data_IF_766386429123
#
_entry.id   IF_766386429123
#
_cell.length_a   1.000
_cell.length_b   1.000
_cell.length_c   1.000
_cell.angle_alpha   90.00
_cell.angle_beta   90.00
_cell.angle_gamma   90.00
#
_symmetry.space_group_name_H-M   'P 1'
#
loop_
_entity.id
_entity.type
_entity.pdbx_description
1 polymer ?
#
# COMPACT_ATOMS: atom_id res chain seq x y z
N UNK A 1 -3.78 16.51 21.08
CA UNK A 1 -2.35 16.67 20.33
C UNK A 1 -3.15 17.90 19.43
N UNK A 2 -1.79 18.55 18.87
CA UNK A 2 -1.58 19.69 18.56
C UNK A 2 -2.51 19.88 17.18
N UNK A 3 -3.28 20.57 17.24
CA UNK A 3 -3.75 21.09 15.50
C UNK A 3 -2.73 21.18 14.22
N UNK A 4 -3.41 20.72 13.66
CA UNK A 4 -2.81 21.12 12.45
C UNK A 4 -3.25 22.37 11.43
N UNK A 5 -2.11 23.15 10.88
CA UNK A 5 -2.82 24.04 10.16
C UNK A 5 -2.31 23.73 8.31
N UNK A 6 -2.59 24.32 7.66
CA UNK A 6 -2.85 24.28 6.11
C UNK A 6 -0.60 24.29 5.81
N UNK A 7 -0.79 25.87 6.63
CA UNK A 7 0.45 26.29 6.35
C UNK A 7 1.75 25.50 6.93
N UNK A 8 1.31 24.53 7.87
CA UNK A 8 2.69 24.32 8.66
C UNK A 8 3.65 23.46 7.84
N UNK A 9 4.73 23.13 8.09
CA UNK A 9 5.71 22.45 7.52
C UNK A 9 5.49 20.94 8.21
N UNK A 10 5.51 20.65 6.90
CA UNK A 10 5.41 18.52 6.73
C UNK A 10 6.31 17.84 8.20
N UNK A 11 7.46 18.47 8.31
CA UNK A 11 8.23 18.33 9.88
C UNK A 11 6.52 17.92 10.96
N UNK A 12 5.80 18.99 11.20
CA UNK A 12 5.12 18.68 12.27
C UNK A 12 4.16 17.38 12.17
N UNK A 13 4.20 17.22 11.22
CA UNK A 13 3.49 15.34 10.78
C UNK A 13 4.64 14.47 12.07
N UNK A 14 3.86 13.82 12.99
CA UNK A 14 4.71 12.88 13.73
C UNK A 14 5.12 11.36 12.55
N UNK A 15 6.64 11.69 12.64
CA UNK A 15 7.12 10.68 11.99
C UNK A 15 7.62 10.90 11.00
N UNK A 16 7.84 12.06 10.52
CA UNK A 16 8.41 13.30 9.27
C UNK A 16 9.65 13.75 10.43
N UNK A 17 10.79 12.80 10.31
CA UNK A 17 12.37 13.47 10.38
C UNK A 17 13.21 14.20 9.30
N UNK A 18 14.23 14.41 9.61
CA UNK A 18 14.69 15.65 8.53
C UNK A 18 14.99 14.93 7.34
N UNK A 19 15.39 13.65 7.53
CA UNK A 19 15.48 12.56 6.37
C UNK A 19 14.14 12.51 5.53
N UNK A 20 13.55 12.78 6.05
CA UNK A 20 12.21 12.45 5.52
C UNK A 20 11.55 13.64 4.81
N UNK A 21 11.51 14.31 5.96
CA UNK A 21 11.58 15.68 5.46
C UNK A 21 12.07 15.98 3.83
N UNK A 22 13.13 16.13 3.63
CA UNK A 22 13.93 16.27 2.91
C UNK A 22 13.97 14.98 1.37
N UNK A 23 13.00 13.93 2.05
CA UNK A 23 12.81 13.32 0.56
C UNK A 23 11.39 13.63 0.21
N UNK A 24 10.47 14.42 1.23
CA UNK A 24 9.02 14.86 1.08
C UNK A 24 9.34 16.13 -0.22
N UNK A 25 10.88 17.44 -0.03
CA UNK A 25 11.00 18.14 -0.43
C UNK A 25 11.24 17.71 -1.87
N UNK A 26 11.79 16.88 -2.28
CA UNK A 26 12.08 16.45 -3.75
C UNK A 26 11.12 16.25 -4.31
N UNK A 27 9.94 16.05 -3.79
CA UNK A 27 8.22 15.63 -4.71
C UNK A 27 7.67 17.00 -4.95
N UNK A 28 8.37 17.91 -3.75
CA UNK A 28 7.20 19.25 -3.88
C UNK A 28 6.50 19.18 -2.73
N UNK A 29 6.85 18.44 -1.71
CA UNK A 29 5.86 18.67 -0.70
C UNK A 29 6.53 18.80 0.46
N UNK A 30 6.51 20.36 0.85
CA UNK A 30 7.01 20.97 1.77
C UNK A 30 5.64 21.30 2.98
N UNK A 31 4.78 21.43 2.91
CA UNK A 31 3.57 21.67 3.88
C UNK A 31 2.56 20.83 4.05
N UNK A 32 1.47 20.88 4.93
CA UNK A 32 0.44 20.26 5.03
C UNK A 32 -0.09 20.10 3.85
N UNK A 33 -0.76 21.38 3.00
CA UNK A 33 -1.26 22.04 1.69
C UNK A 33 -0.86 20.37 0.82
N UNK A 34 0.31 21.10 0.23
CA UNK A 34 1.10 20.11 -0.50
C UNK A 34 0.58 18.92 -0.70
N UNK A 35 0.91 18.09 0.82
CA UNK A 35 0.54 16.97 1.19
C UNK A 35 -0.50 16.35 0.62
N UNK A 36 -1.64 17.41 1.21
CA UNK A 36 -3.76 16.91 0.78
C UNK A 36 -3.15 17.50 -0.54
N UNK A 37 -2.36 17.66 -1.58
CA UNK A 37 -2.58 18.36 -3.34
C UNK A 37 -2.13 17.26 -3.53
N UNK A 38 -1.12 16.21 -2.71
CA UNK A 38 -0.81 15.11 -3.61
C UNK A 38 -1.00 14.32 -3.33
N UNK A 39 -1.94 14.42 -5.02
CA UNK A 39 -3.05 12.99 -5.29
C UNK A 39 -2.41 11.29 -5.14
N UNK A 40 -3.62 10.61 -5.01
CA UNK A 40 -2.89 9.31 -5.85
C UNK A 40 -3.05 9.28 -6.92
N UNK A 41 -2.35 8.18 -7.87
CA UNK A 41 -1.92 7.83 -9.30
C UNK A 41 -3.26 6.81 -9.27
N UNK A 42 -3.53 6.39 -8.19
CA UNK A 42 -4.89 5.40 -8.52
C UNK A 42 -4.82 4.16 -7.23
N UNK A 43 -5.76 3.01 -6.93
CA UNK A 43 -6.15 2.67 -5.90
C UNK A 43 -5.65 0.88 -6.10
N UNK A 44 -5.40 0.51 -4.49
CA UNK A 44 -5.08 -0.83 -5.00
C UNK A 44 -6.36 -1.77 -4.02
N UNK A 45 -6.89 -2.24 -4.34
CA UNK A 45 -7.90 -3.20 -4.36
C UNK A 45 -7.84 -4.37 -3.77
N UNK A 46 -8.18 -4.63 -2.50
CA UNK A 46 -7.83 -6.13 -1.83
C UNK A 46 -9.22 -7.15 -1.97
N UNK A 47 -8.54 -8.10 -2.60
CA UNK A 47 -9.27 -9.21 -3.16
C UNK A 47 -9.29 -10.49 -1.99
N UNK A 48 -10.44 -11.32 -1.80
CA UNK A 48 -10.21 -12.88 -1.10
C UNK A 48 -9.19 -13.93 -1.41
N UNK A 49 -8.89 -14.05 -0.73
CA UNK A 49 -7.42 -15.06 -0.82
C UNK A 49 -7.90 -16.34 -1.96
N UNK A 50 -6.96 -16.11 -3.07
CA UNK A 50 -7.88 -17.75 -3.75
C UNK A 50 -6.95 -18.71 -3.67
N UNK A 51 -7.65 -19.99 -3.87
CA UNK A 51 -6.54 -21.67 -4.33
C UNK A 51 -5.68 -21.20 -5.79
N UNK A 52 -4.69 -21.78 -5.29
CA UNK A 52 -2.97 -21.64 -6.03
C UNK A 52 -3.54 -22.14 -7.39
N UNK A 53 -4.45 -23.42 -6.89
CA UNK A 53 -4.79 -23.70 -8.96
C UNK A 53 -5.32 -22.70 -9.49
N UNK A 54 -5.86 -21.37 -9.13
CA UNK A 54 -6.66 -20.27 -9.74
C UNK A 54 -5.81 -19.25 -10.30
N UNK A 55 -4.34 -19.06 -9.67
CA UNK A 55 -3.57 -18.10 -9.98
C UNK A 55 -3.06 -18.35 -11.71
N UNK A 56 -3.28 -17.06 -12.15
CA UNK A 56 -3.12 -16.13 -13.62
C UNK A 56 -1.71 -15.72 -13.32
N UNK A 57 -1.22 -15.88 -14.56
CA UNK A 57 0.32 -15.09 -15.13
C UNK A 57 -0.46 -13.91 -15.64
N UNK A 58 0.77 -13.00 -14.88
CA UNK A 58 0.56 -11.25 -14.91
C UNK A 58 -0.76 -10.67 -13.69
N UNK A 59 -1.39 -11.36 -13.30
CA UNK A 59 -2.34 -11.03 -12.45
C UNK A 59 -1.84 -11.16 -11.01
N UNK A 60 -2.27 -9.84 -9.95
CA UNK A 60 -2.17 -9.86 -8.23
C UNK A 60 -2.92 -10.71 -7.71
N UNK A 61 -2.46 -12.01 -7.04
CA UNK A 61 -3.31 -12.92 -6.42
C UNK A 61 -3.00 -12.61 -4.77
N UNK A 62 -3.67 -13.13 -4.22
CA UNK A 62 -3.24 -13.49 -2.95
C UNK A 62 -3.87 -14.94 -2.39
N UNK A 63 -2.98 -15.36 -1.83
CA UNK A 63 -2.82 -16.98 -1.53
C UNK A 63 -2.68 -17.57 -0.43
N UNK A 64 -4.01 -18.11 0.43
CA UNK A 64 -3.39 -18.77 2.02
C UNK A 64 -2.34 -19.97 1.60
N UNK A 65 -1.27 -19.88 2.16
CA UNK A 65 -0.42 -21.55 1.97
C UNK A 65 0.43 -21.43 2.40
N UNK A 66 0.85 -23.04 3.55
CA UNK A 66 1.65 -23.38 3.99
C UNK A 66 3.15 -23.55 3.58
N UNK A 67 4.07 -23.70 4.40
CA UNK A 67 6.12 -23.60 3.81
C UNK A 67 5.55 -25.25 3.74
N UNK A 68 6.34 -25.16 2.88
CA UNK A 68 6.43 -27.05 2.23
C UNK A 68 8.18 -27.21 2.59
N UNK A 69 8.68 -26.29 2.86
CA UNK A 69 10.06 -26.88 2.95
C UNK A 69 11.35 -24.98 3.51
N UNK A 70 11.77 -25.45 4.21
CA UNK A 70 12.48 -24.50 4.63
C UNK A 70 13.34 -23.81 3.80
N UNK A 71 13.36 -22.10 3.79
CA UNK A 71 13.39 -21.29 3.19
C UNK A 71 15.08 -21.18 2.32
N UNK A 72 15.36 -21.37 0.88
CA UNK A 72 16.78 -21.46 0.75
C UNK A 72 17.17 -19.92 -0.19
N UNK A 73 18.34 -19.84 0.60
CA UNK A 73 19.16 -19.03 0.12
C UNK A 73 20.09 -18.93 -1.03
N UNK A 74 20.26 -18.40 -2.56
CA UNK A 74 21.23 -18.74 -3.38
C UNK A 74 21.45 -17.39 -3.56
N UNK A 75 22.97 -16.88 -3.90
CA UNK A 75 23.56 -16.01 -4.00
C UNK A 75 24.26 -16.16 -5.62
N UNK A 76 23.87 -15.20 -5.94
CA UNK A 76 24.27 -15.12 -7.61
C UNK A 76 24.82 -13.64 -8.04
N UNK A 77 26.01 -13.43 -7.79
CA UNK A 77 26.69 -12.29 -7.85
C UNK A 77 26.53 -11.51 -6.76
N UNK A 78 25.69 -10.38 -6.84
CA UNK A 78 25.55 -9.42 -5.94
C UNK A 78 24.14 -9.48 -5.52
N UNK A 79 23.28 -10.36 -6.28
CA UNK A 79 22.18 -10.12 -5.98
C UNK A 79 21.39 -11.48 -4.77
N UNK A 80 21.17 -11.76 -3.26
CA UNK A 80 20.60 -12.70 -2.75
C UNK A 80 19.11 -13.44 -3.41
N UNK A 81 18.62 -14.41 -3.68
CA UNK A 81 17.64 -14.53 -4.10
C UNK A 81 16.83 -15.71 -3.06
N UNK A 82 15.67 -15.25 -2.36
CA UNK A 82 15.48 -16.46 -1.17
C UNK A 82 14.33 -16.83 -2.07
N UNK A 83 14.39 -18.31 -1.71
CA UNK A 83 13.17 -18.77 -2.72
C UNK A 83 12.18 -20.11 -1.68
N UNK A 84 10.90 -19.69 -1.81
CA UNK A 84 10.18 -20.74 -0.96
C UNK A 84 9.19 -21.38 -1.72
N UNK A 85 8.96 -22.93 -1.26
CA UNK A 85 7.83 -23.36 -1.58
C UNK A 85 6.69 -23.62 -0.77
N UNK A 86 5.71 -22.99 -1.48
CA UNK A 86 4.16 -22.93 -0.48
C UNK A 86 3.10 -23.67 -1.62
N UNK A 87 2.12 -24.07 -0.15
CA UNK A 87 1.37 -25.23 -0.92
C UNK A 87 -0.09 -24.94 -0.21
N UNK A 88 -1.39 -25.21 -1.04
CA UNK A 88 -2.35 -24.92 -0.17
C UNK A 88 -3.02 -26.85 -0.80
N UNK A 89 -4.30 -26.67 -0.35
CA UNK A 89 -4.90 -28.24 -0.76
C UNK A 89 -5.35 -27.94 -2.47
N UNK A 90 -5.39 -26.84 -3.13
CA UNK A 90 -5.26 -27.06 -4.41
C UNK A 90 -4.02 -27.37 -5.83
N UNK A 91 -2.51 -26.61 -4.49
CA UNK A 91 -1.65 -26.70 -5.62
C UNK A 91 -0.13 -26.30 -4.79
N UNK A 92 0.82 -25.99 -5.30
CA UNK A 92 1.92 -25.55 -5.03
C UNK A 92 2.65 -24.46 -5.78
N UNK A 93 3.12 -23.74 -5.85
CA UNK A 93 4.03 -21.93 -6.18
C UNK A 93 4.97 -21.93 -5.61
N UNK A 94 5.84 -21.18 -5.86
CA UNK A 94 7.58 -20.82 -5.76
C UNK A 94 6.89 -19.54 -5.55
N UNK A 95 7.92 -19.14 -4.53
CA UNK A 95 7.44 -18.04 -4.15
C UNK A 95 8.95 -16.79 -4.22
N UNK A 96 9.50 -15.90 -4.86
CA UNK A 96 11.03 -15.78 -5.04
C UNK A 96 11.15 -14.08 -4.47
N UNK A 97 11.80 -13.83 -3.16
CA UNK A 97 12.36 -12.44 -2.93
C UNK A 97 13.72 -12.16 -3.40
N UNK A 98 14.22 -11.27 -3.83
CA UNK A 98 15.60 -10.58 -3.84
C UNK A 98 16.07 -9.31 -3.00
N UNK A 99 17.07 -10.05 -2.43
CA UNK A 99 17.62 -8.83 -1.29
C UNK A 99 16.81 -8.95 -0.19
N UNK A 100 16.37 -9.97 0.41
CA UNK A 100 15.53 -10.06 1.35
C UNK A 100 16.29 -11.20 2.62
N UNK A 101 17.03 -11.84 2.83
CA UNK A 101 17.88 -12.66 3.63
C UNK A 101 17.47 -12.83 5.07
N UNK A 102 16.88 -11.81 5.23
CA UNK A 102 16.06 -11.62 7.00
C UNK A 102 14.56 -12.47 7.17
N UNK A 103 13.71 -12.58 5.69
CA UNK A 103 12.99 -13.37 5.86
C UNK A 103 12.83 -14.78 5.99
N UNK A 104 14.31 -15.46 6.16
CA UNK A 104 14.68 -16.74 6.36
C UNK A 104 14.06 -16.97 7.91
N UNK A 105 14.60 -16.31 8.80
CA UNK A 105 14.45 -16.31 10.58
C UNK A 105 12.98 -16.00 10.50
N UNK A 106 11.95 -15.30 9.92
CA UNK A 106 10.40 -14.84 10.27
C UNK A 106 9.56 -15.76 9.29
N UNK A 107 9.95 -16.75 8.42
CA UNK A 107 9.39 -17.85 7.34
C UNK A 107 9.06 -19.26 7.93
N UNK A 108 8.76 -19.78 9.06
CA UNK A 108 8.35 -21.20 9.53
C UNK A 108 7.69 -22.19 8.64
N UNK A 109 8.53 -23.31 8.55
CA UNK A 109 8.35 -24.44 7.82
C UNK A 109 7.21 -25.37 8.63
N UNK A 110 5.77 -25.17 7.41
CA UNK A 110 4.43 -25.72 8.04
C UNK A 110 3.68 -24.56 8.35
N UNK A 111 4.14 -23.27 9.02
CA UNK A 111 3.36 -22.35 9.16
C UNK A 111 2.90 -21.64 7.87
N UNK A 112 1.77 -21.18 8.22
CA UNK A 112 0.46 -21.15 7.15
C UNK A 112 0.41 -19.16 7.11
N UNK A 113 0.63 -18.38 6.09
CA UNK A 113 0.62 -17.18 6.02
C UNK A 113 -0.01 -16.69 4.46
N UNK A 114 -0.20 -15.95 4.57
CA UNK A 114 -0.99 -15.05 3.14
C UNK A 114 -0.02 -14.21 2.31
N UNK A 115 0.17 -14.60 1.25
CA UNK A 115 1.07 -13.95 0.32
C UNK A 115 0.34 -13.09 -0.78
N UNK A 116 0.62 -12.04 -1.11
CA UNK A 116 0.23 -11.15 -2.18
C UNK A 116 1.30 -10.63 -3.05
N UNK A 117 0.43 -10.82 -4.65
CA UNK A 117 1.59 -10.46 -5.12
C UNK A 117 1.33 -10.90 -6.34
N UNK A 118 2.44 -9.98 -7.75
CA UNK A 118 2.48 -10.78 -8.96
C UNK A 118 2.24 -12.24 -9.47
N UNK A 119 1.91 -12.46 -9.75
CA UNK A 119 2.19 -13.70 -10.57
C UNK A 119 2.84 -13.87 -12.07
N UNK A 120 4.07 -14.18 -12.01
CA UNK A 120 5.05 -14.46 -13.13
C UNK A 120 5.00 -16.02 -13.88
N UNK A 121 5.27 -16.17 -15.17
CA UNK A 121 5.93 -17.14 -15.36
C UNK A 121 7.67 -17.23 -14.96
N UNK A 122 7.91 -18.51 -14.38
CA UNK A 122 9.12 -18.73 -13.76
C UNK A 122 9.59 -19.87 -15.27
N UNK A 123 10.99 -20.27 -14.72
CA UNK A 123 11.72 -21.75 -15.47
C UNK A 123 10.91 -22.91 -15.40
N UNK A 124 10.46 -23.18 -14.12
CA UNK A 124 9.63 -24.37 -13.38
C UNK A 124 8.20 -24.01 -13.41
N UNK A 125 7.60 -23.04 -14.24
CA UNK A 125 6.14 -22.66 -13.94
C UNK A 125 5.58 -21.57 -13.27
N UNK A 126 4.38 -21.39 -12.46
CA UNK A 126 4.47 -20.43 -11.96
C UNK A 126 5.20 -19.88 -10.65
N UNK A 127 5.29 -18.37 -11.02
CA UNK A 127 6.48 -17.82 -9.55
C UNK A 127 5.07 -16.72 -8.96
N UNK A 128 5.45 -16.11 -7.72
CA UNK A 128 5.46 -15.46 -7.08
C UNK A 128 6.47 -14.69 -7.06
N UNK A 129 7.02 -13.31 -7.60
CA UNK A 129 8.07 -12.95 -6.87
C UNK A 129 7.39 -11.58 -6.21
N UNK A 130 8.57 -11.56 -5.43
CA UNK A 130 8.32 -10.27 -4.31
C UNK A 130 7.32 -10.01 -3.73
N UNK A 131 6.26 -10.78 -3.16
CA UNK A 131 5.38 -10.65 -2.12
C UNK A 131 4.99 -10.24 -0.66
N UNK A 132 4.36 -9.87 -0.81
CA UNK A 132 3.86 -8.84 0.63
C UNK A 132 3.10 -10.11 1.39
N UNK A 133 3.68 -10.57 3.03
CA UNK A 133 3.46 -11.54 3.82
C UNK A 133 2.49 -10.83 4.69
N UNK A 134 1.32 -11.52 4.77
CA UNK A 134 0.97 -11.52 5.87
C UNK A 134 0.83 -12.03 7.07
N UNK A 135 1.60 -11.71 8.00
CA UNK A 135 1.47 -12.81 9.68
C UNK A 135 0.21 -13.58 9.75
N UNK A 136 -0.44 -12.23 9.94
CA UNK A 136 -1.95 -12.57 10.70
C UNK A 136 -3.16 -12.36 9.63
N UNK A 137 -3.37 -13.27 9.92
CA UNK A 137 -5.15 -13.04 8.80
C UNK A 137 -6.13 -11.69 8.74
N UNK A 138 -6.39 -11.45 10.18
CA UNK A 138 -6.72 -10.49 10.29
C UNK A 138 -6.40 -9.14 10.07
N UNK A 139 -4.96 -8.93 9.63
CA UNK A 139 -4.66 -7.56 9.42
C UNK A 139 -4.87 -7.41 7.57
N UNK A 140 -5.04 -8.45 6.91
CA UNK A 140 -5.29 -8.38 5.62
C UNK A 140 -6.76 -8.48 5.87
N UNK A 141 -7.73 -8.60 6.14
CA UNK A 141 -9.22 -8.95 6.12
C UNK A 141 -9.37 -7.53 6.63
N UNK A 142 -8.80 -6.96 7.00
CA UNK A 142 -9.05 -5.31 7.79
C UNK A 142 -8.88 -4.32 6.29
N UNK A 143 -8.43 -5.23 5.08
CA UNK A 143 -8.04 -4.25 3.95
C UNK A 143 -9.15 -4.72 2.99
N UNK A 144 -9.28 -5.85 2.95
CA UNK A 144 -10.68 -6.01 2.20
C UNK A 144 -11.91 -4.97 1.45
N UNK A 145 -12.30 -4.59 2.46
CA UNK A 145 -13.33 -3.26 2.28
C UNK A 145 -12.14 -1.52 2.63
N UNK A 146 -11.21 -1.77 1.94
CA UNK A 146 -10.49 -0.50 1.89
C UNK A 146 -10.18 -0.34 0.72
N UNK A 147 -10.51 0.71 -0.08
CA UNK A 147 -9.29 0.94 -1.54
C UNK A 147 -8.63 1.89 -1.26
N UNK A 148 -7.29 1.74 -1.34
CA UNK A 148 -5.52 1.79 -0.18
C UNK A 148 -5.28 3.18 -1.53
N UNK A 149 -4.87 4.23 -1.18
CA UNK A 149 -4.14 5.05 -2.33
C UNK A 149 -2.71 4.64 -2.71
N UNK A 150 -2.42 5.14 -4.45
CA UNK A 150 -1.00 4.41 -4.64
C UNK A 150 -0.54 5.85 -5.19
N UNK A 151 0.18 6.44 -4.45
CA UNK A 151 0.90 7.83 -4.60
C UNK A 151 1.78 7.32 -5.66
N UNK A 152 2.69 8.87 -6.22
CA UNK A 152 3.86 9.18 -6.82
C UNK A 152 4.95 8.64 -5.94
N UNK A 153 6.03 8.25 -6.03
CA UNK A 153 7.20 7.57 -4.85
C UNK A 153 8.38 8.64 -5.21
N UNK A 154 9.13 8.79 -4.53
CA UNK A 154 10.57 8.66 -4.76
C UNK A 154 11.84 8.24 -3.72
N UNK A 155 13.10 8.08 -4.20
CA UNK A 155 14.04 7.55 -3.17
C UNK A 155 13.77 8.32 -1.75
N UNK A 156 13.69 6.84 -0.95
CA UNK A 156 13.41 7.36 0.66
C UNK A 156 12.01 7.80 1.08
N UNK A 157 11.32 7.66 0.32
CA UNK A 157 9.81 7.76 0.33
C UNK A 157 8.93 6.56 -0.21
N UNK A 158 7.86 5.78 1.46
CA UNK A 158 7.13 4.98 1.06
C UNK A 158 5.64 5.07 0.99
N UNK A 159 4.94 4.80 0.01
CA UNK A 159 3.54 4.25 0.25
C UNK A 159 2.65 4.46 1.75
N UNK A 160 3.14 3.71 2.33
CA UNK A 160 2.93 3.63 3.29
C UNK A 160 3.09 4.80 4.49
N UNK A 161 4.15 5.43 4.22
CA UNK A 161 4.79 6.78 5.19
C UNK A 161 3.82 7.83 4.66
N UNK A 162 3.43 8.43 3.32
CA UNK A 162 2.68 8.83 2.79
C UNK A 162 0.76 8.42 3.51
N UNK A 163 0.38 7.43 3.27
CA UNK A 163 -0.73 7.25 3.88
C UNK A 163 -0.94 7.67 5.63
N UNK A 164 -0.02 7.16 6.19
CA UNK A 164 -0.02 7.13 7.86
C UNK A 164 0.28 9.24 7.88
N UNK A 165 1.02 9.62 6.97
CA UNK A 165 1.13 11.19 7.21
C UNK A 165 -0.34 11.98 6.79
N UNK A 166 -0.93 11.26 5.80
CA UNK A 166 -2.19 11.98 5.50
C UNK A 166 -3.24 11.07 6.49
N UNK A 167 -3.53 10.22 7.09
CA UNK A 167 -4.20 9.90 8.00
C UNK A 167 -4.13 11.20 9.35
N UNK A 168 -2.89 11.38 9.99
CA UNK A 168 -2.67 12.21 10.77
C UNK A 168 -3.14 13.47 10.55
N UNK A 169 -3.21 14.00 9.19
CA UNK A 169 -3.60 15.21 8.54
C UNK A 169 -5.19 15.38 8.92
N UNK A 170 -5.68 14.34 8.17
CA UNK A 170 -7.08 14.33 7.88
C UNK A 170 -7.67 13.74 9.58
N UNK A 171 -7.21 13.77 10.60
CA UNK A 171 -7.47 13.49 11.73
C UNK A 171 -7.18 14.84 12.46
N UNK A 172 -6.25 15.49 12.36
CA UNK A 172 -6.00 16.71 12.99
C UNK A 172 -5.85 18.09 12.60
N UNK A 173 -6.42 18.41 11.46
CA UNK A 173 -6.43 18.99 10.06
C UNK A 173 -8.03 19.97 10.82
N UNK A 174 -7.99 21.36 10.97
CA UNK A 174 -8.97 22.17 11.24
C UNK A 174 -9.54 22.72 9.25
N UNK A 175 -9.92 21.96 9.05
CA UNK A 175 -10.26 22.15 7.29
C UNK A 175 -10.91 23.89 7.10
N UNK A 176 -9.88 24.45 6.44
CA UNK A 176 -10.42 25.95 5.82
C UNK A 176 -11.77 25.62 5.18
N UNK A 177 -12.64 26.75 5.01
CA UNK A 177 -13.70 26.89 4.26
C UNK A 177 -13.72 26.88 3.31
N UNK A 178 -14.11 26.20 2.29
CA UNK A 178 -14.18 26.00 0.64
C UNK A 178 -14.16 27.40 -0.11
N UNK A 179 -13.15 27.79 -0.66
CA UNK A 179 -12.97 28.82 -1.47
C UNK A 179 -14.20 29.12 -2.61
N UNK A 180 -15.08 28.20 -3.06
CA UNK A 180 -15.92 28.00 -3.87
C UNK A 180 -17.13 28.18 -2.88
N UNK A 181 -17.83 29.22 -4.21
CA UNK A 181 -19.09 29.88 -3.25
C UNK A 181 -20.28 28.53 -3.55
N UNK A 182 -20.78 28.53 -2.34
CA UNK A 182 -22.36 27.43 -1.72
C UNK A 182 -22.88 27.53 -3.04
N UNK A 183 -23.35 28.70 -3.91
CA UNK A 183 -24.33 28.80 -5.19
C UNK A 183 -23.92 28.06 -6.77
N UNK A 184 -22.40 28.31 -6.76
CA UNK A 184 -21.62 27.42 -7.81
C UNK A 184 -21.60 25.89 -7.63
N UNK A 185 -21.36 25.57 -6.32
CA UNK A 185 -21.32 23.88 -5.44
C UNK A 185 -22.81 23.62 -5.92
N UNK A 186 -24.04 24.05 -5.64
CA UNK A 186 -25.13 23.57 -6.02
C UNK A 186 -25.56 23.58 -7.54
N UNK A 187 -25.17 24.67 -8.34
CA UNK A 187 -25.71 24.71 -9.80
C UNK A 187 -24.85 23.74 -10.07
N UNK A 188 -23.30 23.40 -10.04
CA UNK A 188 -22.68 22.12 -10.63
C UNK A 188 -23.04 20.84 -9.60
N UNK A 189 -23.62 20.68 -9.04
CA UNK A 189 -23.72 19.61 -8.08
C UNK A 189 -22.13 18.95 -7.46
N UNK A 190 -21.16 20.52 -7.22
CA UNK A 190 -19.74 20.42 -6.45
C UNK A 190 -19.89 19.44 -5.15
N UNK A 191 -18.92 18.51 -4.98
CA UNK A 191 -18.88 17.94 -3.54
C UNK A 191 -18.18 19.12 -3.14
N UNK A 192 -18.10 19.57 -1.55
CA UNK A 192 -17.48 20.16 -0.71
C UNK A 192 -16.44 19.67 -0.59
N UNK A 193 -14.68 21.01 -0.57
CA UNK A 193 -13.59 20.86 -0.86
C UNK A 193 -13.12 19.89 0.37
N UNK A 194 -13.47 19.59 1.33
CA UNK A 194 -12.99 18.83 2.83
C UNK A 194 -13.57 17.64 2.51
N UNK A 195 -15.06 17.46 2.09
CA UNK A 195 -15.05 16.13 2.26
C UNK A 195 -14.45 15.14 0.29
N UNK A 196 -14.38 15.97 -0.66
CA UNK A 196 -14.14 15.26 -1.89
C UNK A 196 -12.05 15.34 -1.38
N UNK A 197 -11.37 15.88 -0.67
CA UNK A 197 -10.31 15.74 -0.54
C UNK A 197 -10.26 14.58 0.56
N UNK A 198 -11.17 14.35 1.55
CA UNK A 198 -10.95 13.12 2.45
C UNK A 198 -11.33 11.83 1.26
N UNK A 199 -12.81 11.80 0.61
CA UNK A 199 -12.51 10.76 -0.63
C UNK A 199 -11.95 10.51 -1.41
N UNK A 200 -11.15 11.19 -1.99
CA UNK A 200 -9.77 11.04 -2.80
C UNK A 200 -8.86 10.25 -2.17
N UNK A 201 -8.31 10.58 -0.76
CA UNK A 201 -7.58 10.43 -0.11
C UNK A 201 -7.75 8.63 0.62
N UNK A 202 -9.10 8.54 0.92
CA UNK A 202 -9.79 7.34 1.82
C UNK A 202 -11.30 7.22 1.34
N UNK A 203 -11.53 7.17 -0.12
CA UNK A 203 -12.70 6.64 -0.65
C UNK A 203 -13.31 5.85 0.65
N UNK A 204 -14.81 5.45 0.76
CA UNK A 204 -15.07 4.19 1.38
C UNK A 204 -15.89 3.43 0.08
N UNK A 205 -15.55 3.58 -1.06
CA UNK A 205 -16.22 2.96 -2.14
C UNK A 205 -15.64 3.61 -3.64
N UNK A 206 -15.75 2.05 -4.67
CA UNK A 206 -15.23 2.77 -6.27
C UNK A 206 -16.52 4.56 -6.20
N UNK A 207 -17.57 4.28 -6.10
CA UNK A 207 -18.49 5.83 -6.60
C UNK A 207 -17.96 6.80 -5.72
N UNK A 208 -17.70 6.80 -4.41
CA UNK A 208 -16.91 7.40 -3.80
C UNK A 208 -15.85 8.26 -4.03
N UNK A 209 -14.76 7.43 -4.58
CA UNK A 209 -13.98 7.75 -5.20
C UNK A 209 -14.31 8.83 -6.33
N UNK A 210 -14.85 7.92 -7.26
CA UNK A 210 -15.26 8.36 -8.79
C UNK A 210 -16.04 10.31 -9.01
N UNK A 211 -16.49 10.38 -7.55
CA UNK A 211 -16.74 11.77 -7.51
C UNK A 211 -16.40 12.71 -7.05
N UNK A 212 -15.51 12.29 -5.86
CA UNK A 212 -13.97 13.18 -5.31
C UNK A 212 -13.45 13.66 -6.32
#
# INVERSE_FOLDING_TARGET
MKKLDYNDSIDKIKGVGEKTKKAFERIGIETVQDLLEHYPRGYEEFTMPIPISQVREGEMATIEASLTMSPRLKRVRHLQILNVRVRDNSGSLLITWFNMPFLMKKLGMGSRYLFRGKVKRGSSGLVMEQPQIYYNKNDYFKLLKVLRPIYPLTEGITNNLIIKSMEQVHNNLEFAKDYIPRKICKEYSLMDRTKALKEIHFPKDKTSMQTA
#
